data_IF_451106112073
#
_entry.id   IF_451106112073
#
_cell.length_a   1.000
_cell.length_b   1.000
_cell.length_c   1.000
_cell.angle_alpha   90.00
_cell.angle_beta   90.00
_cell.angle_gamma   90.00
#
_symmetry.space_group_name_H-M   'P 1'
#
loop_
_entity.id
_entity.type
_entity.pdbx_description
1 polymer ?
#
# COMPACT_ATOMS: atom_id res chain seq x y z
N UNK A 1 -44.77 -60.34 -37.74
CA UNK A 1 -43.61 -61.78 -37.44
C UNK A 1 -42.53 -60.80 -37.01
N UNK A 2 -42.10 -60.44 -35.79
CA UNK A 2 -40.90 -60.01 -35.46
C UNK A 2 -39.64 -60.70 -35.38
N UNK A 3 -38.53 -61.10 -35.73
CA UNK A 3 -37.41 -61.76 -36.22
C UNK A 3 -36.88 -61.42 -35.02
N UNK A 4 -36.66 -62.15 -33.87
CA UNK A 4 -36.18 -62.14 -32.57
C UNK A 4 -34.82 -62.73 -32.43
N UNK A 5 -33.79 -61.05 -32.42
CA UNK A 5 -32.49 -61.21 -32.61
C UNK A 5 -32.03 -62.26 -31.50
N UNK A 6 -31.49 -63.71 -32.04
CA UNK A 6 -30.53 -64.14 -31.09
C UNK A 6 -29.67 -64.44 -30.94
N UNK A 7 -29.23 -63.36 -29.83
CA UNK A 7 -27.13 -63.04 -30.08
C UNK A 7 -27.17 -64.73 -29.54
N UNK A 8 -26.00 -64.69 -30.07
CA UNK A 8 -24.66 -65.74 -29.99
C UNK A 8 -24.19 -65.71 -28.12
N UNK A 9 -24.16 -66.98 -27.50
CA UNK A 9 -23.74 -67.08 -26.64
C UNK A 9 -22.50 -66.56 -26.36
N UNK A 10 -21.44 -66.38 -27.36
CA UNK A 10 -20.21 -65.33 -26.84
C UNK A 10 -20.27 -63.79 -27.12
N UNK A 11 -21.41 -63.63 -28.06
CA UNK A 11 -21.91 -61.91 -27.82
C UNK A 11 -22.16 -61.56 -26.59
N UNK A 12 -23.06 -62.72 -25.73
CA UNK A 12 -23.30 -62.63 -24.38
C UNK A 12 -22.63 -62.49 -23.54
N UNK A 13 -21.47 -63.30 -23.22
CA UNK A 13 -20.17 -62.67 -22.68
C UNK A 13 -19.72 -61.80 -22.94
N UNK A 14 -19.46 -61.25 -24.34
CA UNK A 14 -18.57 -60.24 -23.82
C UNK A 14 -19.41 -58.98 -23.83
N UNK A 15 -21.03 -58.79 -24.25
CA UNK A 15 -21.41 -57.75 -23.40
C UNK A 15 -21.64 -57.43 -22.44
N UNK A 16 -21.60 -59.07 -20.95
CA UNK A 16 -21.27 -58.90 -19.77
C UNK A 16 -19.80 -58.48 -19.25
N UNK A 17 -18.94 -58.82 -20.07
CA UNK A 17 -17.64 -58.37 -19.18
C UNK A 17 -17.03 -57.09 -19.89
N UNK A 18 -17.70 -56.49 -21.49
CA UNK A 18 -17.94 -55.11 -21.35
C UNK A 18 -18.64 -54.11 -20.04
N UNK A 19 -19.86 -54.74 -19.83
CA UNK A 19 -20.55 -54.04 -19.01
C UNK A 19 -19.79 -54.40 -17.29
N UNK A 20 -18.78 -54.96 -17.24
CA UNK A 20 -18.14 -55.18 -15.81
C UNK A 20 -17.31 -54.54 -16.05
N UNK A 21 -16.28 -54.49 -16.87
CA UNK A 21 -15.25 -53.41 -17.28
C UNK A 21 -16.06 -51.56 -17.10
N UNK A 22 -17.13 -51.49 -17.70
CA UNK A 22 -17.34 -50.29 -17.67
C UNK A 22 -17.79 -49.89 -16.45
N UNK A 23 -18.80 -50.66 -15.35
CA UNK A 23 -18.98 -50.43 -13.86
C UNK A 23 -17.58 -50.36 -13.08
N UNK A 24 -16.70 -50.90 -13.29
CA UNK A 24 -15.65 -50.64 -12.58
C UNK A 24 -15.12 -49.31 -12.43
N UNK A 25 -14.60 -49.03 -14.43
CA UNK A 25 -14.51 -47.48 -14.73
C UNK A 25 -15.43 -46.41 -13.94
N UNK A 26 -16.37 -46.87 -13.69
CA UNK A 26 -18.13 -46.33 -12.94
C UNK A 26 -17.53 -45.83 -11.69
N UNK A 27 -16.96 -46.56 -10.80
CA UNK A 27 -16.45 -46.72 -10.00
C UNK A 27 -15.03 -45.93 -9.52
N UNK A 28 -14.60 -46.25 -10.15
CA UNK A 28 -13.23 -45.54 -10.35
C UNK A 28 -13.10 -44.15 -10.27
N UNK A 29 -14.07 -43.67 -11.51
CA UNK A 29 -13.97 -42.11 -11.20
C UNK A 29 -14.92 -41.23 -10.48
N UNK A 30 -15.69 -42.26 -10.21
CA UNK A 30 -16.69 -41.79 -8.72
C UNK A 30 -15.61 -41.28 -7.26
N UNK A 31 -14.71 -42.39 -6.92
CA UNK A 31 -13.94 -42.56 -5.65
C UNK A 31 -13.07 -40.90 -6.25
N UNK A 32 -12.56 -40.79 -7.82
CA UNK A 32 -11.84 -39.17 -7.78
C UNK A 32 -12.48 -38.37 -7.85
N UNK A 33 -13.97 -37.82 -7.67
CA UNK A 33 -14.89 -36.76 -7.47
C UNK A 33 -15.19 -37.00 -6.42
N UNK A 34 -14.73 -37.89 -5.49
CA UNK A 34 -15.14 -37.56 -4.37
C UNK A 34 -13.94 -36.87 -3.46
N UNK A 35 -12.73 -37.66 -3.98
CA UNK A 35 -11.42 -37.28 -3.52
C UNK A 35 -11.04 -35.81 -3.47
N UNK A 36 -11.39 -35.20 -5.05
CA UNK A 36 -10.95 -34.05 -5.63
C UNK A 36 -12.33 -33.02 -5.15
N UNK A 37 -13.70 -33.55 -4.86
CA UNK A 37 -14.36 -32.27 -3.69
C UNK A 37 -14.09 -32.55 -2.66
N UNK A 38 -13.77 -33.08 -1.48
CA UNK A 38 -13.50 -33.36 -0.31
C UNK A 38 -11.97 -32.70 -0.31
N UNK A 39 -10.90 -32.42 -1.48
CA UNK A 39 -9.27 -31.56 -1.21
C UNK A 39 -9.79 -30.23 -1.20
N UNK A 40 -10.84 -29.95 -2.00
CA UNK A 40 -11.28 -28.34 -2.46
C UNK A 40 -12.06 -27.81 -1.00
N UNK A 41 -12.84 -28.72 -0.86
CA UNK A 41 -13.61 -28.43 0.80
C UNK A 41 -12.57 -27.48 1.83
N UNK A 42 -11.50 -28.94 2.11
CA UNK A 42 -10.51 -29.02 2.78
C UNK A 42 -9.54 -27.39 3.07
N UNK A 43 -8.92 -27.20 1.64
CA UNK A 43 -8.12 -25.66 1.19
C UNK A 43 -9.24 -24.79 1.76
N UNK A 44 -10.43 -24.79 1.07
CA UNK A 44 -11.41 -23.78 1.82
C UNK A 44 -11.92 -23.56 3.11
N UNK A 45 -11.94 -24.32 3.94
CA UNK A 45 -11.79 -24.55 5.23
C UNK A 45 -10.82 -23.70 5.93
N UNK A 46 -9.01 -23.71 5.43
CA UNK A 46 -7.71 -23.82 5.84
C UNK A 46 -8.11 -22.13 5.39
N UNK A 47 -7.95 -21.89 4.53
CA UNK A 47 -8.05 -20.62 4.03
C UNK A 47 -9.11 -19.52 4.55
N UNK A 48 -10.52 -20.02 4.81
CA UNK A 48 -11.29 -19.30 5.87
C UNK A 48 -11.37 -19.57 7.32
N UNK A 49 -10.47 -20.55 7.87
CA UNK A 49 -9.85 -20.33 8.86
C UNK A 49 -8.33 -19.40 9.16
N UNK A 50 -7.35 -18.97 8.24
CA UNK A 50 -6.45 -18.12 8.24
C UNK A 50 -7.10 -16.83 8.15
N UNK A 51 -8.27 -16.84 7.43
CA UNK A 51 -8.72 -15.19 7.68
C UNK A 51 -9.61 -15.02 8.84
N UNK A 52 -10.01 -16.39 9.42
CA UNK A 52 -10.80 -15.88 11.17
C UNK A 52 -9.91 -15.72 11.90
N UNK A 53 -8.75 -15.96 11.67
CA UNK A 53 -7.64 -16.58 12.79
C UNK A 53 -6.98 -15.33 13.01
N UNK A 54 -7.07 -13.92 12.47
CA UNK A 54 -6.59 -12.88 12.29
C UNK A 54 -5.25 -12.58 12.01
N UNK A 55 -4.32 -13.00 11.71
CA UNK A 55 -2.78 -12.96 11.51
C UNK A 55 -2.50 -11.57 12.40
N UNK A 56 -1.97 -11.93 13.53
CA UNK A 56 -1.92 -10.80 14.51
C UNK A 56 -1.91 -9.90 13.99
N UNK A 57 -1.82 -8.37 14.08
CA UNK A 57 -1.80 -6.79 13.38
C UNK A 57 -0.42 -7.39 13.83
N UNK A 58 0.95 -7.85 13.66
CA UNK A 58 1.95 -7.54 14.31
C UNK A 58 2.67 -5.91 13.97
N UNK A 59 2.61 -5.29 15.04
CA UNK A 59 2.77 -3.99 15.36
C UNK A 59 4.74 -4.54 14.72
N UNK A 60 4.85 -3.67 13.31
CA UNK A 60 5.54 -3.77 12.39
C UNK A 60 6.49 -2.41 12.88
N UNK A 61 7.16 -2.87 13.88
CA UNK A 61 8.35 -2.44 14.56
C UNK A 61 9.39 -1.48 13.26
N UNK A 62 8.76 -0.68 12.72
CA UNK A 62 9.17 0.53 11.39
C UNK A 62 10.71 0.96 12.00
N UNK A 63 12.15 1.03 11.46
CA UNK A 63 13.21 1.46 12.07
C UNK A 63 12.83 3.12 12.27
N UNK A 64 11.78 3.20 11.91
CA UNK A 64 11.47 4.83 11.42
C UNK A 64 10.44 5.32 12.60
N UNK A 65 9.74 6.30 12.79
CA UNK A 65 8.64 7.20 13.49
C UNK A 65 8.54 8.39 12.82
N UNK A 66 7.58 9.02 11.57
CA UNK A 66 7.07 9.83 11.56
C UNK A 66 6.36 10.57 12.46
N UNK A 67 6.24 12.14 12.50
CA UNK A 67 5.28 12.12 13.13
C UNK A 67 4.76 14.12 12.76
N UNK A 68 3.37 14.30 12.59
CA UNK A 68 2.96 15.62 12.32
C UNK A 68 2.90 16.81 13.04
N UNK A 69 4.12 17.02 13.20
CA UNK A 69 4.74 17.81 14.52
C UNK A 69 5.78 16.95 15.78
N UNK A 70 6.25 18.05 16.37
CA UNK A 70 6.99 16.96 17.25
C UNK A 70 5.95 16.10 18.32
N UNK A 71 4.75 15.80 18.45
CA UNK A 71 3.87 15.13 18.99
C UNK A 71 2.76 14.44 18.95
N UNK A 72 2.65 14.37 17.64
CA UNK A 72 1.56 13.80 16.98
C UNK A 72 2.08 12.53 15.67
N UNK A 73 2.31 11.70 16.36
CA UNK A 73 3.34 10.40 15.70
C UNK A 73 2.13 9.52 14.45
N UNK A 74 2.82 9.56 13.60
CA UNK A 74 1.71 9.24 12.13
C UNK A 74 2.08 7.57 12.04
N UNK A 75 0.78 6.99 12.07
CA UNK A 75 1.14 5.55 11.98
C UNK A 75 1.15 5.03 10.73
N UNK A 76 2.38 4.48 10.63
CA UNK A 76 3.14 4.05 9.28
C UNK A 76 1.98 2.94 8.51
N UNK A 77 1.07 2.90 7.84
CA UNK A 77 0.13 2.60 6.90
C UNK A 77 -0.27 2.26 5.98
N UNK A 78 0.29 1.85 4.73
CA UNK A 78 -0.22 2.16 3.46
C UNK A 78 -1.41 2.73 3.17
N UNK A 79 -1.95 3.91 2.40
CA UNK A 79 -3.08 4.25 2.42
C UNK A 79 -3.77 4.98 3.25
N UNK A 80 -2.66 5.43 4.48
CA UNK A 80 -3.27 5.67 6.16
C UNK A 80 -3.03 7.30 5.81
N UNK A 81 -4.25 7.99 6.12
CA UNK A 81 -4.44 9.87 6.34
C UNK A 81 -4.37 10.57 7.60
N UNK A 82 -3.55 11.36 7.51
CA UNK A 82 -3.33 11.85 8.81
C UNK A 82 -3.23 13.69 8.38
N UNK A 83 -3.82 14.21 9.38
CA UNK A 83 -3.91 16.02 9.78
C UNK A 83 -2.55 16.57 10.21
N UNK A 84 -2.58 17.77 9.74
CA UNK A 84 -1.47 18.52 9.77
C UNK A 84 -2.01 19.95 10.47
N UNK A 85 -1.91 20.10 11.75
CA UNK A 85 -1.76 21.53 11.76
C UNK A 85 -1.21 22.64 11.69
N UNK A 86 -1.51 23.65 10.86
CA UNK A 86 -0.94 25.06 10.69
C UNK A 86 0.00 25.07 11.82
N UNK A 87 1.54 25.76 12.06
CA UNK A 87 1.99 26.10 12.54
C UNK A 87 3.42 27.18 11.97
N UNK A 88 3.81 27.52 13.05
CA UNK A 88 4.98 29.01 12.64
C UNK A 88 6.22 27.94 12.35
N UNK A 89 6.78 28.05 10.99
CA UNK A 89 7.63 27.78 10.95
C UNK A 89 8.68 28.24 9.95
N UNK A 90 10.36 28.03 10.32
CA UNK A 90 11.03 29.36 10.14
C UNK A 90 10.73 30.25 9.04
N UNK A 91 10.13 29.63 7.84
CA UNK A 91 9.87 30.26 6.66
C UNK A 91 8.58 30.37 6.35
N UNK A 92 7.71 30.93 7.56
CA UNK A 92 6.29 31.62 7.51
C UNK A 92 5.33 30.40 7.85
N UNK A 93 3.95 30.69 7.90
CA UNK A 93 2.96 29.85 8.23
C UNK A 93 2.83 28.24 7.01
N UNK A 94 3.34 27.14 7.73
CA UNK A 94 2.81 26.14 6.99
C UNK A 94 2.71 25.08 7.96
N UNK A 95 3.70 23.99 7.47
CA UNK A 95 2.69 22.30 7.82
C UNK A 95 4.66 21.74 8.29
N UNK A 96 4.65 20.87 9.41
CA UNK A 96 6.28 20.30 10.03
C UNK A 96 5.63 18.63 10.05
N UNK A 97 6.76 18.28 9.46
CA UNK A 97 7.00 16.79 9.70
C UNK A 97 7.72 16.58 10.30
N UNK A 98 8.13 15.53 11.27
CA UNK A 98 9.56 15.25 12.35
C UNK A 98 9.88 13.87 11.87
N UNK A 99 10.88 13.21 11.60
CA UNK A 99 11.21 11.76 11.70
C UNK A 99 12.24 11.77 12.52
N UNK A 100 12.71 10.35 13.09
CA UNK A 100 13.36 10.03 14.21
C UNK A 100 13.71 8.61 13.70
N UNK A 101 14.82 7.72 13.97
CA UNK A 101 14.93 6.24 13.34
C UNK A 101 15.84 5.86 14.65
N UNK A 102 15.62 4.70 15.06
CA UNK A 102 15.89 3.96 16.13
C UNK A 102 17.20 3.92 16.32
N UNK A 103 18.48 3.36 16.72
CA UNK A 103 19.68 3.49 16.90
C UNK A 103 19.94 2.36 15.99
N UNK A 104 21.09 2.57 14.93
CA UNK A 104 21.66 1.98 13.85
C UNK A 104 21.20 2.07 12.91
N UNK A 105 20.18 3.12 12.86
CA UNK A 105 19.42 3.19 11.28
C UNK A 105 19.80 4.63 11.00
N UNK A 106 19.62 5.39 10.13
CA UNK A 106 19.39 6.49 9.42
C UNK A 106 19.01 7.01 8.32
N UNK A 107 18.45 8.30 8.26
CA UNK A 107 17.60 7.98 6.28
C UNK A 107 17.96 9.39 6.09
N UNK A 108 17.77 9.71 4.48
CA UNK A 108 17.47 10.80 3.89
C UNK A 108 16.14 11.02 3.43
N UNK A 109 15.57 12.72 3.48
CA UNK A 109 14.57 13.13 2.83
C UNK A 109 15.28 13.26 1.16
N UNK A 110 13.80 13.56 0.36
CA UNK A 110 13.65 13.89 -1.01
C UNK A 110 12.22 14.23 -0.95
N UNK A 111 12.30 15.32 -1.81
CA UNK A 111 11.45 16.16 -2.38
C UNK A 111 11.29 15.11 -3.93
N UNK A 112 10.44 14.84 -3.93
CA UNK A 112 9.66 14.16 -5.67
C UNK A 112 9.27 15.10 -6.18
N UNK A 113 10.29 15.84 -7.52
CA UNK A 113 9.30 16.05 -8.48
C UNK A 113 7.97 15.44 -9.31
N UNK A 114 7.01 15.65 -9.26
CA UNK A 114 5.67 15.28 -9.58
C UNK A 114 5.21 16.47 -10.56
N UNK A 115 6.25 17.98 -10.88
CA UNK A 115 5.27 18.78 -11.96
C UNK A 115 4.66 19.88 -10.63
N UNK A 116 4.62 19.89 -9.39
CA UNK A 116 4.11 20.40 -8.48
C UNK A 116 4.73 20.41 -7.39
N UNK A 117 4.91 21.43 -6.56
CA UNK A 117 4.92 21.58 -4.92
C UNK A 117 6.23 21.31 -4.52
N UNK A 118 7.59 20.99 -5.27
CA UNK A 118 8.88 21.17 -4.83
C UNK A 118 9.55 21.87 -4.74
N UNK A 119 8.78 23.74 -4.51
CA UNK A 119 9.18 24.59 -4.26
C UNK A 119 8.91 25.15 -3.29
N UNK A 120 7.92 24.35 -2.44
CA UNK A 120 7.16 24.74 -1.20
C UNK A 120 7.63 24.40 -0.21
N UNK A 121 8.80 22.86 0.13
CA UNK A 121 9.19 21.89 0.74
C UNK A 121 10.21 22.25 1.16
N UNK A 122 10.78 22.63 2.08
CA UNK A 122 12.04 22.66 2.88
C UNK A 122 12.87 21.60 3.89
N UNK A 123 13.98 21.21 3.45
CA UNK A 123 14.48 20.20 4.57
C UNK A 123 15.39 20.65 5.38
N UNK A 124 15.45 20.79 6.86
CA UNK A 124 16.36 20.98 7.54
C UNK A 124 16.24 19.92 9.03
N UNK A 125 17.91 19.04 9.08
CA UNK A 125 18.14 18.12 9.45
C UNK A 125 17.09 17.01 9.68
N UNK A 126 15.98 17.02 10.91
CA UNK A 126 14.59 15.85 10.82
C UNK A 126 13.36 16.21 10.76
N UNK A 127 13.87 17.72 10.17
CA UNK A 127 12.46 17.92 10.11
C UNK A 127 12.31 18.48 8.21
N UNK A 128 10.98 18.27 8.60
CA UNK A 128 10.63 19.30 6.96
C UNK A 128 9.00 19.53 6.87
N UNK A 129 9.84 21.20 6.53
CA UNK A 129 8.45 22.47 6.38
C UNK A 129 7.80 22.05 5.12
N UNK A 130 6.72 22.36 5.28
CA UNK A 130 5.76 22.11 3.79
C UNK A 130 5.39 23.59 4.25
N UNK A 131 5.53 24.79 2.73
CA UNK A 131 4.71 26.15 3.41
C UNK A 131 4.30 25.87 2.09
N UNK A 132 3.05 25.78 1.64
CA UNK A 132 1.98 25.53 0.31
C UNK A 132 2.04 27.23 -0.12
N UNK A 133 2.34 28.16 1.06
CA UNK A 133 2.09 29.50 0.23
C UNK A 133 3.39 30.47 0.34
N UNK A 134 4.83 29.89 0.52
CA UNK A 134 5.88 30.51 0.74
C UNK A 134 6.08 31.66 -0.13
N UNK A 135 5.46 32.17 -0.90
CA UNK A 135 5.45 33.01 -1.82
C UNK A 135 4.93 34.24 -1.73
N UNK A 136 4.07 34.04 -0.66
CA UNK A 136 3.03 34.94 -0.35
C UNK A 136 3.69 35.91 0.99
N UNK A 137 3.58 37.26 1.01
CA UNK A 137 4.10 37.58 1.73
C UNK A 137 2.77 38.44 2.88
N UNK A 138 3.49 38.48 3.86
CA UNK A 138 2.53 38.40 5.59
C UNK A 138 1.03 39.17 5.26
N UNK A 139 0.77 39.45 3.72
CA UNK A 139 -0.71 40.36 3.13
C UNK A 139 -1.29 39.23 2.21
N UNK A 140 -0.66 38.36 2.11
CA UNK A 140 -1.38 37.10 1.37
C UNK A 140 -1.29 37.21 -0.03
N UNK A 141 -0.01 37.74 -0.70
CA UNK A 141 0.13 38.32 -1.85
C UNK A 141 1.62 37.70 -2.48
N UNK A 142 1.10 37.53 -3.62
CA UNK A 142 2.73 37.72 -4.65
C UNK A 142 3.03 39.03 -5.23
N UNK A 143 4.31 39.09 -5.17
CA UNK A 143 5.06 39.97 -6.23
C UNK A 143 5.98 39.63 -6.70
N UNK A 144 6.46 39.80 -8.45
CA UNK A 144 7.18 39.59 -8.61
C UNK A 144 8.76 40.50 -8.22
N UNK A 145 10.05 40.70 -9.05
CA UNK A 145 10.67 40.87 -8.03
C UNK A 145 10.96 42.40 -8.26
N UNK A 146 10.28 43.17 -9.08
CA UNK A 146 9.88 44.41 -9.02
C UNK A 146 8.77 45.18 -8.21
N UNK A 147 8.32 44.33 -7.60
CA UNK A 147 7.38 44.30 -6.85
C UNK A 147 5.99 44.82 -7.12
N UNK A 148 5.70 44.38 -8.53
CA UNK A 148 4.13 44.18 -8.72
C UNK A 148 3.29 42.70 -8.32
N UNK A 149 2.10 43.50 -7.88
CA UNK A 149 1.24 42.21 -7.33
C UNK A 149 1.02 40.91 -8.39
N UNK A 150 0.91 40.10 -8.16
CA UNK A 150 0.89 39.04 -9.61
C UNK A 150 -0.69 38.38 -8.59
N UNK A 151 -1.32 38.64 -9.74
CA UNK A 151 -3.07 37.79 -9.43
C UNK A 151 -3.24 36.26 -9.73
N UNK A 152 -3.46 35.81 -8.36
CA UNK A 152 -3.46 34.27 -8.46
C UNK A 152 -5.27 33.59 -8.34
N UNK A 153 -5.58 34.28 -9.03
CA UNK A 153 -7.10 33.82 -9.46
C UNK A 153 -6.83 32.61 -10.41
N UNK A 154 -6.31 31.97 -10.98
CA UNK A 154 -5.97 30.15 -11.25
C UNK A 154 -5.14 29.65 -10.09
N UNK A 155 -4.36 29.50 -9.03
CA UNK A 155 -3.66 28.81 -8.26
C UNK A 155 -4.93 27.99 -7.60
N UNK A 156 -5.13 26.62 -8.31
CA UNK A 156 -5.96 25.43 -7.29
C UNK A 156 -5.93 25.59 -6.04
N UNK A 157 -6.97 25.90 -5.46
CA UNK A 157 -7.00 25.78 -3.83
C UNK A 157 -6.26 24.53 -3.39
N UNK A 158 -5.91 23.59 -3.69
CA UNK A 158 -4.97 22.60 -3.23
C UNK A 158 -3.76 22.46 -3.76
N UNK A 159 -3.16 23.17 -2.89
CA UNK A 159 -1.67 22.02 -2.95
C UNK A 159 -1.27 21.33 -2.54
N UNK A 160 -0.47 20.84 -3.41
CA UNK A 160 0.22 19.00 -3.17
C UNK A 160 1.85 19.22 -3.52
N UNK A 161 2.37 18.15 -2.51
CA UNK A 161 3.73 18.24 -2.15
C UNK A 161 4.04 16.64 -2.09
N UNK A 162 5.28 16.11 -2.20
CA UNK A 162 5.20 15.21 -2.38
C UNK A 162 6.56 14.75 -1.55
N UNK A 163 6.93 13.87 -0.59
CA UNK A 163 8.21 13.96 0.18
C UNK A 163 8.86 11.91 0.24
N UNK A 164 9.50 11.73 0.38
CA UNK A 164 10.06 10.49 0.40
C UNK A 164 11.30 10.63 1.24
N UNK A 165 10.88 9.17 2.30
CA UNK A 165 11.72 9.17 3.33
C UNK A 165 12.41 7.83 2.92
N UNK A 166 13.82 7.85 2.64
CA UNK A 166 14.70 6.44 2.46
C UNK A 166 15.39 6.35 4.19
N UNK A 167 15.25 4.73 4.52
CA UNK A 167 15.75 4.74 5.95
C UNK A 167 16.74 3.38 5.75
N UNK A 168 18.53 3.74 6.12
CA UNK A 168 19.32 2.59 6.06
C UNK A 168 19.73 2.23 7.32
N UNK A 169 20.48 0.89 7.04
CA UNK A 169 20.91 0.88 8.37
C UNK A 169 22.51 1.05 8.51
N UNK A 170 23.59 0.42 9.77
CA UNK A 170 24.77 1.03 9.90
C UNK A 170 25.42 0.30 8.49
N UNK A 171 25.21 -0.45 7.37
CA UNK A 171 26.11 -0.65 6.66
C UNK A 171 25.31 0.03 5.09
N UNK A 172 25.16 1.39 5.36
CA UNK A 172 23.74 1.93 4.38
C UNK A 172 23.53 1.14 3.48
N UNK A 173 22.59 -0.09 3.73
CA UNK A 173 21.94 -0.76 3.11
C UNK A 173 19.94 -0.34 3.01
N UNK A 174 19.44 0.23 2.03
CA UNK A 174 18.01 0.45 1.78
C UNK A 174 17.50 -0.79 2.46
N UNK A 175 16.32 -0.41 4.12
CA UNK A 175 15.80 -1.22 4.89
C UNK A 175 14.76 -0.65 4.80
N UNK A 176 13.88 0.79 4.49
CA UNK A 176 12.74 1.12 4.38
C UNK A 176 12.45 2.02 3.00
N UNK A 177 11.34 2.31 2.19
CA UNK A 177 11.06 3.26 1.24
C UNK A 177 9.57 3.78 1.90
N UNK A 178 9.47 5.00 2.50
CA UNK A 178 8.09 5.89 2.64
C UNK A 178 7.85 6.82 1.92
N UNK A 179 6.75 7.19 1.16
CA UNK A 179 6.04 7.87 0.27
C UNK A 179 4.71 8.94 0.93
N UNK A 180 5.07 10.26 1.23
CA UNK A 180 4.17 10.50 1.71
C UNK A 180 3.31 11.82 0.76
N UNK A 181 2.31 11.93 0.41
CA UNK A 181 1.84 12.84 -0.41
C UNK A 181 1.09 14.06 0.65
N UNK A 182 1.84 15.35 0.61
CA UNK A 182 1.21 16.56 1.38
C UNK A 182 0.02 17.23 0.51
N UNK A 183 -1.58 17.55 1.15
CA UNK A 183 -2.07 18.23 0.62
C UNK A 183 -2.81 19.01 1.56
N UNK A 184 -2.84 20.65 0.71
CA UNK A 184 -4.15 21.56 1.66
C UNK A 184 -5.25 21.80 0.92
N UNK A 185 -6.05 21.62 1.49
CA UNK A 185 -7.83 22.26 1.36
C UNK A 185 -8.33 22.77 2.51
N UNK A 186 -8.58 24.12 1.80
CA UNK A 186 -9.25 25.44 2.64
C UNK A 186 -8.97 25.64 4.21
N UNK A 187 -7.57 25.44 3.60
CA UNK A 187 -6.43 25.92 4.89
C UNK A 187 -6.49 24.74 5.81
N UNK A 188 -6.76 23.46 5.37
CA UNK A 188 -6.56 22.38 6.64
C UNK A 188 -4.98 21.41 5.54
N UNK A 189 -4.33 21.07 6.52
CA UNK A 189 -3.10 20.31 5.94
C UNK A 189 -3.70 19.09 6.34
N UNK A 190 -2.84 18.15 5.31
CA UNK A 190 -3.14 16.66 5.50
C UNK A 190 -1.88 16.17 4.28
N UNK A 191 -1.62 14.63 5.25
CA UNK A 191 -0.53 13.53 4.42
C UNK A 191 -1.34 12.61 4.14
N UNK A 192 -0.85 11.54 3.12
CA UNK A 192 -1.43 10.81 2.64
C UNK A 192 -0.14 9.42 2.46
N UNK A 193 -0.05 8.66 3.10
CA UNK A 193 1.01 7.16 3.00
C UNK A 193 1.26 6.92 1.54
N UNK A 194 1.62 7.28 0.61
CA UNK A 194 0.80 6.81 -0.92
C UNK A 194 1.94 4.83 -0.96
N UNK A 195 3.20 5.20 -0.38
CA UNK A 195 3.83 3.58 -0.08
C UNK A 195 4.69 4.00 0.84
N UNK A 196 4.92 2.00 1.08
CA UNK A 196 5.49 1.89 2.17
C UNK A 196 6.09 0.86 2.06
N UNK A 197 7.67 0.70 1.44
CA UNK A 197 8.28 -0.97 0.96
C UNK A 197 9.05 -1.04 2.09
N UNK A 198 9.19 -2.39 2.75
CA UNK A 198 10.28 -2.85 3.57
C UNK A 198 10.99 -3.82 2.63
N UNK A 199 12.46 -3.34 2.99
CA UNK A 199 13.71 -4.36 1.97
C UNK A 199 14.27 -5.09 3.52
N UNK A 200 13.86 -6.42 3.31
CA UNK A 200 14.19 -7.82 4.51
C UNK A 200 15.77 -7.71 4.33
N UNK A 201 16.37 -7.68 5.83
CA UNK A 201 17.60 -8.26 6.05
C UNK A 201 17.67 -9.43 5.53
N UNK A 202 18.62 -9.42 4.49
CA UNK A 202 19.46 -11.00 3.95
C UNK A 202 20.10 -11.30 5.28
N UNK A 203 19.09 -12.71 5.50
CA UNK A 203 19.73 -13.19 6.41
C UNK A 203 20.84 -14.41 6.05
#
# INVERSE_FOLDING_TARGET
>A
MFEKIVLSDDSKLRIIENGITVAAQRKKRQKKRCYTFSVFLALGLISFLLQAIGFPYQETLYPIKVYAQETSEIILSEQEEFFLEKTQTPLGFGYELYAATDAGYHYTNSVEDIGYGIDTIFSDKNHIYWVPDYWKNIDNKIYDEKGTQLDNSGATKDYKARVSYCVYDEQNILRMKIVIELSENAGKGSGKILKLISYPKQL
#
